data_IF_950498527013
#
_entry.id   IF_950498527013
#
_cell.length_a   1.000
_cell.length_b   1.000
_cell.length_c   1.000
_cell.angle_alpha   90.00
_cell.angle_beta   90.00
_cell.angle_gamma   90.00
#
_symmetry.space_group_name_H-M   'P 1'
#
loop_
_entity.id
_entity.type
_entity.pdbx_description
1 polymer ?
#
# COMPACT_ATOMS: atom_id res chain seq x y z
N UNK A 1 -39.36 -17.12 -7.74
CA UNK A 1 -37.95 -16.90 -6.60
C UNK A 1 -36.36 -16.77 -7.40
N UNK A 2 -36.25 -17.59 -8.16
CA UNK A 2 -35.04 -17.23 -9.00
C UNK A 2 -35.07 -15.64 -10.22
N UNK A 3 -36.39 -15.83 -10.52
CA UNK A 3 -36.84 -14.56 -10.97
C UNK A 3 -36.27 -13.17 -10.59
N UNK A 4 -37.01 -12.84 -9.11
CA UNK A 4 -36.82 -12.50 -8.10
C UNK A 4 -35.51 -11.94 -7.40
N UNK A 5 -34.55 -12.96 -7.32
CA UNK A 5 -33.56 -12.92 -7.08
C UNK A 5 -32.52 -12.02 -7.99
N UNK A 6 -32.88 -12.51 -9.50
CA UNK A 6 -31.78 -12.14 -10.18
C UNK A 6 -32.26 -10.79 -10.81
N UNK A 7 -33.96 -10.55 -10.60
CA UNK A 7 -33.81 -8.84 -10.42
C UNK A 7 -33.41 -7.91 -9.27
N UNK A 8 -33.44 -8.73 -8.65
CA UNK A 8 -32.87 -8.09 -7.00
C UNK A 8 -31.41 -7.74 -7.07
N UNK A 9 -30.96 -8.91 -7.63
CA UNK A 9 -29.24 -8.77 -7.88
C UNK A 9 -28.91 -8.02 -8.81
N UNK A 10 -29.45 -7.21 -10.18
CA UNK A 10 -29.16 -6.49 -11.14
C UNK A 10 -29.54 -4.62 -10.45
N UNK A 11 -30.27 -4.63 -9.34
CA UNK A 11 -30.77 -3.61 -9.01
C UNK A 11 -29.30 -3.21 -7.99
N UNK A 12 -28.84 -4.55 -7.31
CA UNK A 12 -28.28 -4.02 -6.30
C UNK A 12 -26.91 -3.96 -6.54
N UNK A 13 -26.25 -4.54 -7.73
CA UNK A 13 -25.30 -4.25 -8.75
C UNK A 13 -25.25 -3.22 -9.82
N UNK A 14 -26.23 -2.57 -9.76
CA UNK A 14 -25.94 -1.31 -10.39
C UNK A 14 -26.21 0.15 -9.32
N UNK A 15 -26.61 -0.87 -8.10
CA UNK A 15 -26.38 0.87 -6.92
C UNK A 15 -24.62 0.76 -6.63
N UNK A 16 -24.53 -0.66 -6.04
CA UNK A 16 -22.82 -0.82 -5.78
C UNK A 16 -22.47 -0.52 -6.76
N UNK A 17 -22.39 -0.13 -8.25
CA UNK A 17 -21.54 -0.07 -8.85
C UNK A 17 -21.44 1.68 -8.94
N UNK A 18 -23.01 2.50 -8.70
CA UNK A 18 -22.91 3.56 -8.25
C UNK A 18 -22.12 4.24 -7.26
N UNK A 19 -21.58 3.36 -6.36
CA UNK A 19 -21.31 3.75 -4.73
C UNK A 19 -19.79 3.69 -5.03
N UNK A 20 -19.28 4.41 -4.03
CA UNK A 20 -17.79 4.57 -4.17
C UNK A 20 -17.24 3.45 -3.32
N UNK A 21 -16.05 2.94 -4.04
CA UNK A 21 -15.35 1.59 -3.15
C UNK A 21 -14.97 2.21 -2.15
N UNK A 22 -15.00 1.21 -1.28
CA UNK A 22 -14.26 1.51 0.24
C UNK A 22 -12.86 1.50 0.13
N UNK A 23 -12.04 2.67 1.08
CA UNK A 23 -10.44 2.54 0.67
C UNK A 23 -10.17 0.83 1.46
N UNK A 24 -9.26 0.74 0.44
CA UNK A 24 -8.36 -0.43 1.05
C UNK A 24 -6.87 -0.07 1.40
N UNK A 25 -6.19 -1.21 2.44
CA UNK A 25 -5.13 -0.51 2.70
C UNK A 25 -3.75 -2.07 2.44
N UNK A 26 -2.51 -2.29 1.92
CA UNK A 26 -1.93 -2.75 1.76
C UNK A 26 -0.43 -3.01 2.36
N UNK A 27 -0.39 -3.05 3.20
CA UNK A 27 0.88 -3.54 3.25
C UNK A 27 1.96 -4.28 3.11
N UNK A 28 3.57 -3.85 2.31
CA UNK A 28 4.57 -5.02 2.12
C UNK A 28 5.70 -4.40 2.87
N UNK A 29 6.50 -5.67 3.26
CA UNK A 29 7.63 -5.34 4.38
C UNK A 29 8.75 -5.53 3.75
N UNK A 30 9.76 -5.15 3.97
CA UNK A 30 11.30 -4.74 3.63
C UNK A 30 12.12 -5.49 3.87
N UNK A 31 13.20 -6.00 3.83
CA UNK A 31 14.39 -6.45 4.72
C UNK A 31 15.08 -5.27 5.07
N UNK A 32 16.12 -5.57 5.79
CA UNK A 32 16.95 -4.76 6.58
C UNK A 32 17.76 -3.76 5.51
N UNK A 33 17.67 -2.55 5.95
CA UNK A 33 18.56 -1.48 5.12
C UNK A 33 18.52 -1.58 3.91
N UNK A 34 17.36 -2.32 3.08
CA UNK A 34 16.83 -2.45 1.54
C UNK A 34 16.16 -1.95 1.23
N UNK A 35 15.71 -2.36 -0.17
CA UNK A 35 15.08 -2.16 -1.11
C UNK A 35 14.16 -3.49 -1.66
N UNK A 36 14.80 -4.40 -0.95
CA UNK A 36 14.18 -5.61 -1.28
C UNK A 36 13.45 -5.99 -0.38
N UNK A 37 12.18 -6.49 -0.67
CA UNK A 37 10.88 -6.69 0.13
C UNK A 37 11.24 -8.73 0.66
N UNK A 38 10.49 -8.55 1.65
CA UNK A 38 10.56 -9.97 2.18
C UNK A 38 10.07 -10.97 1.38
N UNK A 39 10.22 -12.48 1.46
CA UNK A 39 9.25 -12.85 0.22
C UNK A 39 8.11 -13.39 0.06
N UNK A 40 7.37 -13.02 1.43
CA UNK A 40 5.99 -13.04 2.01
C UNK A 40 5.52 -11.77 1.15
N UNK A 41 5.77 -10.86 0.91
CA UNK A 41 5.08 -9.48 0.61
C UNK A 41 5.79 -9.26 -1.45
N UNK A 42 6.92 -9.95 -1.72
CA UNK A 42 7.25 -10.02 -2.90
C UNK A 42 6.17 -11.01 -3.49
N UNK A 43 5.55 -12.28 -2.81
CA UNK A 43 4.55 -13.24 -3.45
C UNK A 43 3.44 -12.66 -3.48
N UNK A 44 3.13 -11.35 -2.17
CA UNK A 44 1.87 -10.71 -2.42
C UNK A 44 1.44 -9.71 -3.53
N UNK A 45 2.79 -9.09 -3.80
CA UNK A 45 2.71 -7.99 -4.78
C UNK A 45 1.66 -7.91 -5.77
N UNK A 46 1.62 -9.09 -6.91
CA UNK A 46 1.00 -9.11 -8.07
C UNK A 46 -0.36 -9.08 -7.85
N UNK A 47 -0.59 -9.71 -6.70
CA UNK A 47 -2.16 -9.59 -6.18
C UNK A 47 -2.67 -8.41 -6.26
N UNK A 48 -1.50 -7.65 -5.03
CA UNK A 48 -1.99 -5.98 -4.86
C UNK A 48 -1.94 -5.24 -5.98
N UNK A 49 -1.03 -5.40 -6.57
CA UNK A 49 -1.17 -4.39 -8.14
C UNK A 49 -2.34 -4.65 -9.27
N UNK A 50 -2.97 -6.13 -8.89
CA UNK A 50 -3.88 -5.94 -9.77
C UNK A 50 -5.22 -5.41 -9.11
N UNK A 51 -5.26 -5.52 -8.12
CA UNK A 51 -6.30 -4.96 -6.64
C UNK A 51 -6.46 -3.27 -6.61
N UNK A 52 -5.16 -2.55 -6.69
CA UNK A 52 -5.33 -1.65 -7.23
C UNK A 52 -5.30 -0.71 -8.49
N UNK A 53 -4.93 -1.96 -8.93
CA UNK A 53 -5.89 -1.41 -10.77
C UNK A 53 -6.92 -1.53 -11.21
N UNK A 54 -7.55 -2.68 -10.53
CA UNK A 54 -8.79 -2.59 -10.97
C UNK A 54 -9.66 -1.87 -10.24
N UNK A 55 -9.14 -0.80 -9.13
CA UNK A 55 -10.02 -0.61 -8.32
C UNK A 55 -10.31 0.87 -9.85
N UNK A 56 -11.86 1.52 -9.31
CA UNK A 56 -12.63 2.75 -10.32
C UNK A 56 -11.63 3.73 -9.98
N UNK A 57 -11.29 4.51 -10.61
CA UNK A 57 -10.67 5.56 -10.93
C UNK A 57 -9.88 5.77 -9.82
N UNK A 58 -8.29 5.09 -9.22
CA UNK A 58 -7.92 5.03 -8.10
C UNK A 58 -7.18 5.91 -7.99
N UNK A 59 -7.45 6.22 -6.72
CA UNK A 59 -6.36 7.62 -5.72
C UNK A 59 -5.56 6.85 -4.65
N UNK A 60 -4.09 6.75 -4.25
CA UNK A 60 -3.48 6.18 -4.48
C UNK A 60 -1.89 6.90 -3.15
N UNK A 61 -1.95 6.16 -2.12
CA UNK A 61 -0.92 7.35 -0.96
C UNK A 61 -0.27 6.31 -0.94
N UNK A 62 0.70 6.41 -1.12
CA UNK A 62 2.29 5.02 -0.61
C UNK A 62 3.10 6.18 -0.01
N UNK A 63 2.70 5.42 1.43
CA UNK A 63 3.71 5.74 2.86
C UNK A 63 4.73 4.79 3.36
N UNK A 64 5.69 5.41 3.23
CA UNK A 64 7.08 4.56 3.58
C UNK A 64 7.71 4.52 5.03
N UNK A 65 7.86 3.83 5.25
CA UNK A 65 8.24 3.38 7.00
C UNK A 65 9.22 2.87 7.11
N UNK A 66 10.50 3.28 8.23
CA UNK A 66 11.60 2.27 8.59
C UNK A 66 11.04 2.10 10.13
N UNK A 67 11.68 1.10 10.42
CA UNK A 67 12.33 0.71 11.96
C UNK A 67 13.06 1.63 12.99
N UNK A 68 13.42 1.57 14.42
CA UNK A 68 14.54 2.91 14.74
C UNK A 68 15.61 2.56 14.83
N UNK A 69 15.77 1.53 13.88
CA UNK A 69 17.63 1.51 14.06
C UNK A 69 18.23 2.34 13.12
N UNK A 70 19.04 2.93 13.66
CA UNK A 70 20.22 4.00 13.01
C UNK A 70 19.76 5.35 13.08
N UNK A 71 20.48 6.20 12.43
CA UNK A 71 19.91 7.66 12.48
C UNK A 71 18.23 7.85 11.70
N UNK A 72 17.81 8.70 12.23
CA UNK A 72 16.31 9.36 12.07
C UNK A 72 16.65 9.93 10.66
N UNK A 73 18.01 10.77 10.37
CA UNK A 73 18.07 11.19 8.96
C UNK A 73 17.61 9.81 7.78
N UNK A 74 18.87 9.17 8.34
CA UNK A 74 19.06 7.81 7.19
C UNK A 74 17.34 7.21 7.21
N UNK A 75 16.79 7.10 8.12
CA UNK A 75 15.61 6.48 8.05
C UNK A 75 14.63 7.10 7.08
N UNK A 76 14.26 8.23 7.24
CA UNK A 76 13.70 9.15 6.69
C UNK A 76 14.23 8.98 4.71
N UNK A 77 15.68 8.89 4.61
CA UNK A 77 15.57 8.69 3.63
C UNK A 77 15.97 7.35 2.70
N UNK A 78 15.42 6.40 3.48
CA UNK A 78 15.23 4.84 3.31
C UNK A 78 13.86 5.01 3.12
N UNK A 79 12.98 5.27 4.23
CA UNK A 79 11.66 5.37 4.02
C UNK A 79 11.10 6.05 2.58
N UNK A 80 11.59 6.75 2.12
CA UNK A 80 11.02 7.57 0.85
C UNK A 80 11.58 6.64 -0.26
N UNK A 81 12.93 6.55 -0.43
CA UNK A 81 13.22 5.66 -1.40
C UNK A 81 12.04 3.84 -1.83
N UNK A 82 12.19 3.87 -0.53
CA UNK A 82 10.78 2.64 -0.78
C UNK A 82 9.34 3.36 -1.36
N UNK A 83 9.01 4.08 -0.49
CA UNK A 83 7.67 4.79 -1.74
C UNK A 83 7.63 5.35 -2.38
N UNK A 84 9.02 5.78 -3.32
CA UNK A 84 9.25 5.95 -4.40
C UNK A 84 9.09 4.82 -5.34
N UNK A 85 10.16 3.52 -5.09
CA UNK A 85 9.71 2.10 -5.55
C UNK A 85 8.73 1.58 -5.87
N UNK A 86 8.15 1.73 -4.49
CA UNK A 86 6.63 1.19 -4.78
C UNK A 86 5.80 1.85 -5.74
N UNK A 87 5.87 2.95 -5.50
CA UNK A 87 5.18 4.33 -6.70
C UNK A 87 5.30 3.94 -8.19
N UNK A 88 6.61 3.59 -8.27
CA UNK A 88 7.19 2.76 -9.81
C UNK A 88 6.81 1.37 -10.00
N UNK A 89 6.42 0.60 -9.18
CA UNK A 89 6.04 -0.30 -9.03
C UNK A 89 4.50 -0.51 -9.75
N UNK A 90 3.65 0.73 -9.19
CA UNK A 90 1.96 1.03 -9.35
C UNK A 90 2.13 1.37 -10.70
N UNK A 91 3.28 2.25 -11.03
CA UNK A 91 3.41 3.24 -12.51
C UNK A 91 3.38 2.15 -13.39
N UNK A 92 4.08 1.13 -13.08
CA UNK A 92 4.24 -0.04 -14.21
C UNK A 92 2.75 -1.08 -14.53
N UNK A 93 2.39 -1.07 -13.07
CA UNK A 93 0.99 -1.62 -13.22
C UNK A 93 0.10 -0.88 -14.26
N UNK A 94 -0.28 0.46 -14.53
CA UNK A 94 -0.73 1.12 -15.15
C UNK A 94 -1.70 2.77 -14.38
N UNK A 95 -1.09 2.21 -13.45
CA UNK A 95 -1.85 3.61 -12.96
C UNK A 95 -1.03 4.90 -12.84
N UNK A 96 -2.04 6.29 -12.91
CA UNK A 96 -1.48 7.51 -13.60
C UNK A 96 -0.65 7.76 -12.70
N UNK A 97 0.25 9.08 -12.61
CA UNK A 97 1.13 9.15 -11.86
C UNK A 97 0.53 10.40 -11.23
N UNK A 98 -0.18 11.21 -11.68
CA UNK A 98 -0.90 12.65 -11.02
C UNK A 98 -1.97 11.61 -10.04
N UNK A 99 -2.26 10.42 -9.60
CA UNK A 99 -3.06 9.92 -8.90
C UNK A 99 -2.12 9.43 -7.58
N UNK A 100 -0.74 9.35 -7.96
CA UNK A 100 -0.02 8.52 -6.74
C UNK A 100 0.41 9.27 -6.16
N UNK A 101 -0.01 9.72 -4.81
CA UNK A 101 1.13 10.62 -3.52
C UNK A 101 2.09 9.76 -2.96
N UNK A 102 3.41 10.08 -2.95
CA UNK A 102 4.26 9.71 -2.34
C UNK A 102 4.14 10.54 -0.64
N UNK A 103 4.13 9.71 0.42
CA UNK A 103 4.62 10.00 2.06
C UNK A 103 5.85 8.89 2.65
N UNK A 104 6.84 10.14 3.00
CA UNK A 104 7.87 9.40 4.07
C UNK A 104 7.55 9.72 5.19
N UNK A 105 7.21 8.78 6.15
CA UNK A 105 7.36 8.92 7.74
C UNK A 105 8.17 8.36 8.06
N UNK A 106 9.36 7.75 8.02
CA UNK A 106 10.92 7.47 8.82
C UNK A 106 10.38 6.38 9.57
N UNK A 107 10.96 6.56 10.90
CA UNK A 107 10.36 5.84 11.86
C UNK A 107 9.19 6.45 13.33
N UNK A 108 8.68 7.72 12.37
CA UNK A 108 7.87 8.18 13.45
C UNK A 108 6.25 8.04 13.62
N UNK A 109 6.08 7.00 12.64
CA UNK A 109 4.55 6.17 12.71
C UNK A 109 5.12 4.79 13.05
N UNK A 110 5.55 3.71 14.20
CA UNK A 110 5.64 2.95 13.47
C UNK A 110 4.50 1.84 14.25
N UNK A 111 4.53 0.48 13.50
CA UNK A 111 2.94 -0.48 13.68
C UNK A 111 3.55 -0.77 15.09
N UNK A 112 5.01 -1.32 15.19
CA UNK A 112 5.12 -1.67 16.71
C UNK A 112 6.06 -0.29 17.94
N UNK A 113 5.25 -0.16 18.79
CA UNK A 113 6.34 0.62 19.16
C UNK A 113 7.39 -0.07 20.25
N UNK A 114 8.81 0.38 20.19
CA UNK A 114 9.83 -0.28 20.22
C UNK A 114 10.53 1.13 20.71
N UNK A 115 11.57 0.68 21.76
CA UNK A 115 13.00 1.69 21.96
C UNK A 115 13.64 1.96 20.45
N UNK A 116 15.01 3.49 21.33
CA UNK A 116 15.67 4.37 20.07
C UNK A 116 16.47 2.75 19.95
N UNK A 117 17.20 3.01 18.63
CA UNK A 117 18.17 2.09 18.08
C UNK A 117 17.67 0.48 17.85
N UNK A 118 16.18 -0.13 17.89
CA UNK A 118 15.98 -1.18 17.79
C UNK A 118 15.17 -1.76 16.70
N UNK A 119 16.32 -2.91 16.09
CA UNK A 119 15.51 -3.83 14.64
C UNK A 119 14.36 -4.04 14.64
N UNK A 120 13.03 -3.74 14.18
CA UNK A 120 11.45 -4.14 14.12
C UNK A 120 11.36 -4.30 12.90
N UNK A 121 11.18 -5.84 12.08
CA UNK A 121 11.11 -6.05 11.00
C UNK A 121 9.40 -5.38 10.53
N UNK A 122 8.69 -5.54 11.53
CA UNK A 122 6.91 -4.78 11.09
C UNK A 122 6.98 -3.13 11.13
N UNK A 123 8.16 -2.71 11.17
CA UNK A 123 8.25 -1.31 11.30
C UNK A 123 9.04 -1.13 9.56
N UNK A 124 9.50 -1.81 8.87
CA UNK A 124 10.04 -2.17 7.87
C UNK A 124 8.76 -2.20 6.90
N UNK A 125 8.05 -0.83 6.53
CA UNK A 125 7.49 -1.41 5.25
C UNK A 125 6.96 -0.23 4.54
N UNK A 126 6.22 -0.62 3.60
CA UNK A 126 5.47 0.71 2.74
C UNK A 126 3.77 0.48 3.03
N UNK A 127 2.92 1.16 2.67
CA UNK A 127 1.56 1.29 2.87
C UNK A 127 1.29 1.62 2.07
N UNK A 128 0.13 0.97 1.35
CA UNK A 128 -0.50 1.99 0.03
C UNK A 128 -1.69 2.14 0.62
N UNK A 129 -2.28 2.51 0.04
CA UNK A 129 -3.61 3.27 0.45
C UNK A 129 -4.29 3.33 -0.74
N UNK A 130 -5.36 3.06 -1.23
CA UNK A 130 -6.42 3.03 -2.55
C UNK A 130 -7.92 3.34 -1.83
N UNK A 131 -8.35 4.54 -2.63
CA UNK A 131 -9.96 5.23 -2.69
C UNK A 131 -10.30 5.47 -3.76
#
# INVERSE_FOLDING_TARGET
>A
RQVEMAASRARIEVALAALPQRPRKYRVFYMLDALALTATSAQDLDAIKRDVADFPAPEVIVTGHADRLGPTTYNDALSLRRARQMRDILLGAGIAQEKIQVVARGEREPLIQTPDNLSEPRNRRVEIKVR
#
